data_IF_568362035898
#
_entry.id   IF_568362035898
#
_cell.length_a   1.000
_cell.length_b   1.000
_cell.length_c   1.000
_cell.angle_alpha   90.00
_cell.angle_beta   90.00
_cell.angle_gamma   90.00
#
_symmetry.space_group_name_H-M   'P 1'
#
loop_
_entity.id
_entity.type
_entity.pdbx_description
1 polymer ?
#
# COMPACT_ATOMS: atom_id res chain seq x y z
N UNK A 1 -41.74 -85.29 -4.17
CA UNK A 1 -41.41 -84.02 -3.05
C UNK A 1 -42.16 -82.89 -3.99
N UNK A 2 -43.09 -83.06 -4.10
CA UNK A 2 -43.19 -81.37 -4.68
C UNK A 2 -42.66 -80.07 -4.02
N UNK A 3 -42.00 -79.15 -4.56
CA UNK A 3 -41.33 -77.88 -4.39
C UNK A 3 -42.73 -76.93 -4.11
N UNK A 4 -42.74 -76.27 -2.85
CA UNK A 4 -43.90 -75.61 -2.50
C UNK A 4 -43.67 -74.21 -3.12
N UNK A 5 -44.23 -73.19 -3.53
CA UNK A 5 -43.74 -71.70 -4.15
C UNK A 5 -43.62 -71.28 -3.02
N UNK A 6 -43.40 -71.26 -1.73
CA UNK A 6 -43.09 -70.55 -0.56
C UNK A 6 -41.74 -71.53 -1.03
N UNK A 7 -40.94 -72.16 -0.84
CA UNK A 7 -39.93 -72.49 -0.96
C UNK A 7 -38.96 -72.27 -1.70
N UNK A 8 -39.54 -71.70 -3.17
CA UNK A 8 -38.77 -71.00 -4.24
C UNK A 8 -38.60 -69.50 -3.96
N UNK A 9 -39.63 -68.65 -3.13
CA UNK A 9 -39.71 -67.22 -2.98
C UNK A 9 -38.45 -67.65 -1.36
N UNK A 10 -38.60 -68.52 -0.74
CA UNK A 10 -37.73 -68.05 0.43
C UNK A 10 -36.23 -68.57 -0.19
N UNK A 11 -35.67 -69.16 -1.25
CA UNK A 11 -34.52 -69.34 -1.83
C UNK A 11 -34.17 -67.93 -2.64
N UNK A 12 -35.05 -67.25 -3.44
CA UNK A 12 -34.43 -66.08 -4.12
C UNK A 12 -34.43 -65.55 -2.87
N UNK A 13 -35.04 -64.44 -2.08
CA UNK A 13 -35.02 -64.14 -0.96
C UNK A 13 -33.63 -64.42 0.15
N UNK A 14 -33.43 -65.37 -0.29
CA UNK A 14 -32.32 -65.56 1.05
C UNK A 14 -30.72 -65.17 -0.32
N UNK A 15 -30.88 -65.69 -1.12
CA UNK A 15 -29.73 -64.36 -1.85
C UNK A 15 -29.43 -63.34 -2.47
N UNK A 16 -30.77 -62.93 -2.40
CA UNK A 16 -30.74 -61.07 -1.97
C UNK A 16 -30.75 -60.87 -1.35
N UNK A 17 -30.91 -61.26 0.19
CA UNK A 17 -30.41 -60.97 1.38
C UNK A 17 -28.93 -60.75 1.33
N UNK A 18 -28.58 -62.04 1.13
CA UNK A 18 -26.97 -61.78 1.30
C UNK A 18 -26.13 -61.09 0.27
N UNK A 19 -26.78 -60.65 -1.05
CA UNK A 19 -26.28 -59.68 -1.85
C UNK A 19 -26.37 -58.18 -1.15
N UNK A 20 -27.69 -57.94 -0.74
CA UNK A 20 -27.75 -56.45 0.14
C UNK A 20 -26.59 -56.47 1.23
N UNK A 21 -26.37 -57.95 1.58
CA UNK A 21 -25.55 -57.86 3.53
C UNK A 21 -23.94 -57.36 2.80
N UNK A 22 -23.75 -58.50 1.75
CA UNK A 22 -22.54 -58.25 1.34
C UNK A 22 -22.05 -56.45 0.61
N UNK A 23 -23.33 -56.18 0.16
CA UNK A 23 -23.01 -54.63 -0.59
C UNK A 23 -22.79 -53.45 0.68
N UNK A 24 -23.60 -53.94 1.91
CA UNK A 24 -23.54 -53.13 3.31
C UNK A 24 -22.44 -53.02 3.42
N UNK A 25 -21.24 -54.33 3.75
CA UNK A 25 -20.47 -54.34 4.22
C UNK A 25 -19.04 -53.21 3.24
N UNK A 26 -19.49 -53.38 2.10
CA UNK A 26 -18.69 -52.92 1.37
C UNK A 26 -18.47 -51.25 1.56
N UNK A 27 -20.10 -50.74 1.54
CA UNK A 27 -20.20 -49.05 1.96
C UNK A 27 -19.91 -48.89 3.25
N UNK A 28 -20.10 -50.22 4.25
CA UNK A 28 -18.99 -49.41 5.91
C UNK A 28 -17.72 -49.18 5.81
N UNK A 29 -16.92 -50.22 5.44
CA UNK A 29 -16.07 -50.15 4.75
C UNK A 29 -15.40 -48.77 4.49
N UNK A 30 -15.79 -48.43 3.01
CA UNK A 30 -15.35 -46.75 2.48
C UNK A 30 -16.02 -46.21 3.34
N UNK A 31 -17.44 -46.08 4.14
CA UNK A 31 -17.25 -44.71 5.12
C UNK A 31 -16.52 -44.86 6.53
N UNK A 32 -15.85 -46.06 6.72
CA UNK A 32 -14.53 -46.15 7.96
C UNK A 32 -13.37 -45.42 7.41
N UNK A 33 -12.94 -46.11 5.48
CA UNK A 33 -12.27 -45.67 5.03
C UNK A 33 -12.45 -43.75 5.16
N UNK A 34 -13.51 -43.43 4.54
CA UNK A 34 -13.46 -41.92 4.67
C UNK A 34 -13.68 -40.91 6.17
N UNK A 35 -13.91 -42.09 6.70
CA UNK A 35 -13.64 -41.24 8.05
C UNK A 35 -12.68 -41.04 8.58
N UNK A 36 -11.43 -41.95 8.45
CA UNK A 36 -9.77 -41.85 8.10
C UNK A 36 -9.28 -40.47 7.98
N UNK A 37 -9.90 -40.66 6.41
CA UNK A 37 -9.27 -39.70 5.44
C UNK A 37 -9.81 -38.16 6.22
N UNK A 38 -11.09 -37.99 6.72
CA UNK A 38 -11.34 -36.58 7.45
C UNK A 38 -10.70 -36.77 8.56
N UNK A 39 -10.34 -37.37 9.77
CA UNK A 39 -9.32 -37.28 10.45
C UNK A 39 -7.72 -36.95 10.29
N UNK A 40 -7.21 -37.31 9.11
CA UNK A 40 -6.51 -36.93 9.01
C UNK A 40 -6.31 -35.54 8.34
N UNK A 41 -7.21 -35.54 7.20
CA UNK A 41 -7.70 -33.61 7.06
C UNK A 41 -7.53 -32.57 8.00
N UNK A 42 -8.98 -33.13 8.94
CA UNK A 42 -8.87 -32.11 9.91
C UNK A 42 -7.54 -32.26 11.15
N UNK A 43 -6.70 -33.04 11.28
CA UNK A 43 -5.40 -32.84 11.64
C UNK A 43 -4.60 -32.18 10.79
N UNK A 44 -4.15 -31.86 9.71
CA UNK A 44 -3.53 -31.26 9.14
C UNK A 44 -4.21 -30.02 9.03
N UNK A 45 -5.23 -29.70 8.92
CA UNK A 45 -6.07 -28.39 8.82
C UNK A 45 -5.68 -27.71 9.89
N UNK A 46 -5.95 -28.39 11.42
CA UNK A 46 -5.08 -27.70 13.05
C UNK A 46 -3.97 -27.63 13.06
N UNK A 47 -2.84 -28.39 11.80
CA UNK A 47 -1.58 -27.91 12.04
C UNK A 47 -1.47 -26.49 11.40
N UNK A 48 -2.16 -26.20 10.30
CA UNK A 48 -1.96 -24.96 9.36
C UNK A 48 -2.37 -23.85 9.65
N UNK A 49 -3.63 -24.44 10.39
CA UNK A 49 -3.90 -23.18 11.09
C UNK A 49 -3.24 -22.79 12.52
N UNK A 50 -2.49 -23.73 13.38
CA UNK A 50 -1.26 -23.58 14.21
C UNK A 50 -0.25 -22.65 13.85
N UNK A 51 0.00 -23.06 12.11
CA UNK A 51 1.69 -22.16 11.60
C UNK A 51 0.88 -21.23 11.40
N UNK A 52 -0.57 -20.44 10.51
CA UNK A 52 -1.00 -19.69 10.52
C UNK A 52 -0.98 -18.81 11.74
N UNK A 53 -1.32 -18.82 12.51
CA UNK A 53 -1.64 -18.20 14.13
C UNK A 53 -0.09 -17.85 14.91
N UNK A 54 0.81 -18.89 14.33
CA UNK A 54 2.59 -18.65 14.40
C UNK A 54 3.10 -17.32 13.44
N UNK A 55 2.50 -17.47 12.19
CA UNK A 55 2.98 -16.30 11.49
C UNK A 55 2.72 -14.96 11.64
N UNK A 56 0.94 -15.40 11.77
CA UNK A 56 0.36 -14.15 12.55
C UNK A 56 0.68 -13.26 13.64
N UNK A 57 1.32 -14.13 14.36
CA UNK A 57 1.69 -13.56 16.22
C UNK A 57 3.15 -12.93 15.38
N UNK A 58 3.36 -13.58 14.93
CA UNK A 58 5.31 -12.92 14.46
C UNK A 58 4.71 -12.09 13.35
N UNK A 59 4.08 -11.59 12.68
CA UNK A 59 4.09 -10.64 12.07
C UNK A 59 3.18 -9.40 12.72
N UNK A 60 2.38 -9.66 13.86
CA UNK A 60 2.23 -8.73 14.93
C UNK A 60 3.34 -8.38 15.84
N UNK A 61 3.86 -9.55 16.16
CA UNK A 61 5.30 -9.05 16.88
C UNK A 61 6.45 -7.58 16.13
N UNK A 62 6.45 -8.31 14.81
CA UNK A 62 7.27 -7.65 13.44
C UNK A 62 6.05 -6.31 13.76
N UNK A 63 4.97 -5.92 13.52
CA UNK A 63 4.65 -4.77 13.38
C UNK A 63 4.48 -4.11 14.30
N UNK A 64 4.62 -4.58 15.98
CA UNK A 64 4.91 -3.86 16.87
C UNK A 64 6.33 -3.35 16.90
N UNK A 65 7.29 -3.81 16.85
CA UNK A 65 8.42 -3.59 16.07
C UNK A 65 8.84 -2.83 15.46
N UNK A 66 8.30 -2.64 13.88
CA UNK A 66 8.13 -1.49 13.13
C UNK A 66 7.59 -0.13 13.77
N UNK A 67 6.28 -0.62 14.23
CA UNK A 67 5.93 0.84 15.40
C UNK A 67 6.51 1.73 16.17
N UNK A 68 7.42 0.76 16.42
CA UNK A 68 8.21 1.41 17.78
C UNK A 68 9.50 2.08 17.27
N UNK A 69 9.89 0.99 16.10
CA UNK A 69 11.14 2.03 14.99
C UNK A 69 10.73 3.00 14.02
N UNK A 70 9.12 3.09 13.69
CA UNK A 70 9.00 4.50 13.19
C UNK A 70 8.51 5.35 14.40
N UNK A 71 8.30 5.34 15.51
CA UNK A 71 8.03 5.84 16.71
C UNK A 71 9.76 6.66 16.82
N UNK A 72 10.53 5.67 16.80
CA UNK A 72 11.73 6.29 17.25
C UNK A 72 12.69 6.96 15.76
N UNK A 73 12.05 6.67 14.44
CA UNK A 73 12.83 7.20 13.47
C UNK A 73 11.75 8.50 13.37
N UNK A 74 10.52 8.51 13.75
CA UNK A 74 9.35 10.19 14.00
C UNK A 74 10.75 11.24 14.53
N UNK A 75 10.45 10.92 15.69
CA UNK A 75 11.37 11.99 16.36
C UNK A 75 12.86 12.42 15.89
N UNK A 76 13.65 11.84 15.05
CA UNK A 76 14.51 11.93 14.36
C UNK A 76 14.34 12.82 13.15
N UNK A 77 13.18 12.75 12.72
CA UNK A 77 12.64 13.52 11.44
C UNK A 77 12.29 14.73 11.79
N UNK A 78 11.33 14.73 12.98
CA UNK A 78 11.09 16.20 13.55
C UNK A 78 12.22 17.59 13.17
N UNK A 79 13.38 17.14 13.74
CA UNK A 79 14.48 18.62 13.47
C UNK A 79 14.52 19.07 11.53
N UNK A 80 14.29 17.60 10.88
CA UNK A 80 14.32 17.79 9.30
C UNK A 80 12.92 18.43 9.09
N UNK A 81 12.22 18.05 9.62
CA UNK A 81 10.95 19.09 9.14
C UNK A 81 10.61 20.53 9.54
N UNK A 82 11.44 21.06 11.03
CA UNK A 82 12.00 22.67 11.00
C UNK A 82 12.70 22.60 9.95
N UNK A 83 14.03 22.18 9.81
CA UNK A 83 14.63 22.92 8.93
C UNK A 83 14.18 22.94 7.71
N UNK A 84 13.51 22.62 7.04
CA UNK A 84 12.80 22.04 5.88
C UNK A 84 12.22 23.77 5.35
N UNK A 85 11.24 23.68 7.35
CA UNK A 85 10.30 25.11 7.07
C UNK A 85 11.40 26.11 6.82
N UNK A 86 11.70 26.51 8.40
CA UNK A 86 13.19 27.62 7.95
C UNK A 86 13.86 27.88 6.72
N UNK A 87 14.01 26.66 5.91
CA UNK A 87 14.53 26.83 5.12
C UNK A 87 13.30 27.67 3.80
N UNK A 88 12.02 26.54 3.96
CA UNK A 88 10.89 27.50 3.44
C UNK A 88 10.87 28.85 3.55
N UNK A 89 11.14 29.62 4.86
CA UNK A 89 11.09 30.79 5.07
C UNK A 89 12.21 31.62 4.63
N UNK A 90 13.10 30.98 4.77
CA UNK A 90 14.42 31.48 4.18
C UNK A 90 14.48 31.46 2.55
N UNK A 91 13.81 31.09 2.03
CA UNK A 91 13.84 30.80 0.18
C UNK A 91 12.60 31.77 0.26
N UNK A 92 11.54 32.30 0.93
CA UNK A 92 10.21 33.14 0.81
C UNK A 92 11.27 34.58 1.22
N UNK A 93 11.77 34.75 2.45
CA UNK A 93 12.25 36.08 2.44
C UNK A 93 13.51 36.57 1.41
N UNK A 94 14.16 35.50 1.36
CA UNK A 94 15.06 35.54 -0.34
C UNK A 94 14.51 35.91 -1.64
N UNK A 95 12.81 35.71 -2.01
CA UNK A 95 12.47 35.83 -3.02
C UNK A 95 11.83 37.07 -2.52
N UNK A 96 11.11 37.33 -1.75
CA UNK A 96 10.60 38.85 -1.39
C UNK A 96 11.96 39.93 -1.07
N UNK A 97 12.92 39.55 -0.82
CA UNK A 97 14.08 40.76 -0.72
C UNK A 97 15.00 41.03 -2.23
N UNK A 98 14.94 39.82 -2.76
CA UNK A 98 15.44 40.21 -4.17
C UNK A 98 14.22 40.76 -5.24
N UNK A 99 13.05 40.11 -5.02
CA UNK A 99 12.09 41.21 -5.59
C UNK A 99 12.10 42.82 -5.42
N UNK A 100 12.34 42.67 -3.59
CA UNK A 100 11.95 44.33 -3.29
C UNK A 100 13.70 44.74 -3.75
N UNK A 101 14.54 44.10 -3.67
CA UNK A 101 16.03 44.80 -4.17
C UNK A 101 15.69 45.16 -6.17
N UNK A 102 15.23 44.25 -6.93
CA UNK A 102 15.06 44.44 -8.13
C UNK A 102 13.86 45.74 -8.27
N UNK A 103 13.40 45.67 -7.53
CA UNK A 103 12.09 46.75 -7.53
C UNK A 103 12.67 48.34 -7.32
N UNK A 104 13.53 48.08 -5.96
CA UNK A 104 14.02 49.28 -5.66
C UNK A 104 15.44 49.65 -6.66
N UNK A 105 15.81 48.99 -7.05
CA UNK A 105 16.69 49.47 -8.48
C UNK A 105 15.89 49.62 -9.59
N UNK A 106 15.23 48.96 -9.95
CA UNK A 106 14.50 49.43 -11.43
C UNK A 106 13.44 50.27 -10.72
N UNK A 107 13.06 51.32 -9.83
CA UNK A 107 12.57 51.80 -9.46
C UNK A 107 13.04 53.27 -9.83
N UNK A 108 14.73 52.61 -9.04
CA UNK A 108 15.54 54.11 -9.10
C UNK A 108 16.04 54.26 -9.91
N UNK A 109 16.64 53.23 -11.58
CA UNK A 109 17.17 53.39 -12.49
C UNK A 109 15.81 53.85 -13.35
N UNK A 110 14.84 54.00 -13.08
CA UNK A 110 13.79 54.65 -13.94
C UNK A 110 13.28 55.88 -13.54
N UNK A 111 13.26 56.55 -12.34
CA UNK A 111 13.30 57.85 -11.86
C UNK A 111 14.95 58.45 -12.22
N UNK A 112 16.40 57.45 -12.08
CA UNK A 112 17.68 58.53 -12.80
C UNK A 112 17.58 58.13 -13.95
N UNK A 113 17.30 56.58 -14.73
CA UNK A 113 17.50 56.55 -16.19
C UNK A 113 16.57 57.30 -16.88
N UNK A 114 15.56 57.94 -16.69
CA UNK A 114 14.71 58.25 -17.40
C UNK A 114 14.96 60.11 -17.36
N UNK A 115 15.14 60.27 -16.20
CA UNK A 115 16.02 61.65 -16.30
C UNK A 115 16.87 61.66 -16.88
N UNK A 116 18.44 61.15 -16.31
CA UNK A 116 19.88 60.88 -16.81
C UNK A 116 19.93 60.32 -18.10
N UNK A 117 18.75 59.74 -19.20
CA UNK A 117 19.01 59.74 -20.38
C UNK A 117 18.21 60.44 -21.43
N UNK A 118 17.48 61.29 -20.36
CA UNK A 118 16.68 62.02 -21.37
C UNK A 118 17.65 63.37 -21.35
N UNK A 119 18.28 63.76 -19.95
CA UNK A 119 19.29 64.94 -19.40
C UNK A 119 20.26 64.43 -20.58
N UNK A 120 21.21 63.13 -20.67
CA UNK A 120 22.61 62.66 -21.31
C UNK A 120 21.90 63.59 -22.91
N UNK A 121 20.60 62.30 -23.71
CA UNK A 121 20.20 62.90 -24.83
C UNK A 121 19.98 64.39 -24.99
N UNK A 122 19.64 65.07 -24.72
CA UNK A 122 18.69 66.75 -24.66
C UNK A 122 19.69 67.36 -24.38
N UNK A 123 21.02 67.46 -23.32
CA UNK A 123 22.37 68.16 -23.59
C UNK A 123 23.15 67.79 -24.80
N UNK A 124 23.39 66.64 -25.25
CA UNK A 124 24.02 66.20 -26.55
C UNK A 124 23.47 66.77 -27.57
N UNK A 125 21.88 66.69 -27.59
CA UNK A 125 21.76 67.40 -28.90
C UNK A 125 20.91 69.18 -28.51
N UNK A 126 21.42 69.82 -27.47
CA UNK A 126 21.21 70.92 -27.26
C UNK A 126 22.94 71.77 -27.69
N UNK A 127 23.91 70.65 -27.30
CA UNK A 127 25.36 71.66 -27.70
C UNK A 127 25.23 71.05 -29.60
N UNK A 128 24.58 70.03 -29.80
CA UNK A 128 24.93 70.20 -31.46
C UNK A 128 23.78 71.21 -32.13
N UNK A 129 22.96 71.83 -31.49
CA UNK A 129 21.84 73.35 -31.72
C UNK A 129 22.59 74.19 -31.84
N UNK A 130 23.82 74.39 -30.58
CA UNK A 130 24.38 75.31 -30.31
C UNK A 130 25.75 75.64 -31.26
N UNK A 131 26.48 74.67 -32.07
CA UNK A 131 27.34 74.78 -32.78
C UNK A 131 27.51 75.12 -34.31
N UNK A 132 25.56 75.52 -34.80
CA UNK A 132 25.59 75.91 -35.99
C UNK A 132 25.34 77.23 -36.24
N UNK A 133 25.26 78.27 -35.00
CA UNK A 133 25.17 80.00 -34.87
C UNK A 133 26.20 80.61 -34.64
#
# INVERSE_FOLDING_TARGET
MELTLGQLAGLIAAVAFLLLVVFLCIVLAKVGKIMNEVNESVKSMRTDINGLSREAEAILAKSNTLLTDIEDKSKTIDPLFQAVADLSESVSDLNNASRGLATKVSSSTKSVGKTSVVLGVARKLYNLRKKNK
#
